data_IF_933570608903
#
_entry.id   IF_933570608903
#
_cell.length_a   1.000
_cell.length_b   1.000
_cell.length_c   1.000
_cell.angle_alpha   90.00
_cell.angle_beta   90.00
_cell.angle_gamma   90.00
#
_symmetry.space_group_name_H-M   'P 1'
#
loop_
_entity.id
_entity.type
_entity.pdbx_description
1 polymer ?
#
# COMPACT_ATOMS: atom_id res chain seq x y z
N UNK A 1 2.92 26.25 -1.68
CA UNK A 1 1.99 25.03 -0.98
C UNK A 1 3.15 24.75 0.42
N UNK A 2 2.98 25.02 1.52
CA UNK A 2 3.32 24.76 2.96
C UNK A 2 3.93 23.35 2.55
N UNK A 3 5.27 22.67 2.94
CA UNK A 3 5.62 21.89 2.86
C UNK A 3 4.75 20.73 3.89
N UNK A 4 4.80 21.24 4.98
CA UNK A 4 3.90 20.46 6.09
C UNK A 4 2.36 19.66 5.43
N UNK A 5 2.18 20.24 4.78
CA UNK A 5 0.36 19.69 4.42
C UNK A 5 1.16 18.33 3.45
N UNK A 6 2.15 18.82 2.42
CA UNK A 6 2.32 17.67 1.29
C UNK A 6 3.25 16.59 2.20
N UNK A 7 3.55 16.71 3.23
CA UNK A 7 4.59 15.59 4.10
C UNK A 7 3.14 14.35 5.20
N UNK A 8 1.85 15.56 5.72
CA UNK A 8 1.13 14.85 6.44
C UNK A 8 0.16 13.78 5.12
N UNK A 9 -0.06 14.53 3.68
CA UNK A 9 -0.82 13.55 2.68
C UNK A 9 -0.12 12.52 2.30
N UNK A 10 1.42 12.46 2.48
CA UNK A 10 1.90 11.33 1.90
C UNK A 10 2.22 10.43 2.73
N UNK A 11 2.03 10.71 4.19
CA UNK A 11 2.16 9.51 5.18
C UNK A 11 0.59 8.92 5.37
N UNK A 12 -0.42 9.78 5.28
CA UNK A 12 -1.80 9.20 5.13
C UNK A 12 -1.85 8.40 4.11
N UNK A 13 -1.07 8.76 2.49
CA UNK A 13 -1.82 7.63 1.47
C UNK A 13 -0.90 6.45 1.56
N UNK A 14 0.42 6.47 2.29
CA UNK A 14 1.17 5.22 2.44
C UNK A 14 0.69 4.34 3.82
N UNK A 15 -0.28 4.80 4.93
CA UNK A 15 -1.34 4.05 5.38
C UNK A 15 -1.70 3.62 5.02
N UNK A 16 -2.68 4.37 4.01
CA UNK A 16 -4.14 3.57 3.10
C UNK A 16 -3.92 2.48 2.72
N UNK A 17 -2.36 2.80 1.67
CA UNK A 17 -1.71 1.89 0.94
C UNK A 17 -1.56 0.46 1.29
N UNK A 18 -0.68 0.72 2.72
CA UNK A 18 -0.79 -0.67 3.31
C UNK A 18 -1.79 -0.87 4.08
N UNK A 19 -2.83 -0.65 4.66
CA UNK A 19 -4.28 -1.07 4.56
C UNK A 19 -5.07 -1.77 3.99
N UNK A 20 -5.28 -1.13 2.64
CA UNK A 20 -5.78 -1.40 1.11
C UNK A 20 -5.46 -3.01 1.12
N UNK A 21 -3.66 -2.98 0.59
CA UNK A 21 -3.06 -4.32 0.53
C UNK A 21 -3.49 -5.18 1.20
N UNK A 22 -3.40 -4.75 2.60
CA UNK A 22 -3.34 -6.03 3.44
C UNK A 22 -4.32 -6.08 3.98
N UNK A 23 -5.66 -5.64 3.51
CA UNK A 23 -7.27 -5.67 3.18
C UNK A 23 -7.86 -6.74 2.16
N UNK A 24 -6.80 -6.70 1.04
CA UNK A 24 -7.49 -7.31 -0.11
C UNK A 24 -6.67 -8.48 -0.06
N UNK A 25 -5.34 -8.72 0.68
CA UNK A 25 -4.24 -10.17 1.05
C UNK A 25 -5.27 -11.00 1.92
N UNK A 26 -5.94 -10.05 3.12
CA UNK A 26 -6.69 -10.82 4.04
C UNK A 26 -8.07 -10.98 4.07
N UNK A 27 -8.89 -10.51 3.40
CA UNK A 27 -10.05 -10.45 2.86
C UNK A 27 -10.40 -10.97 1.37
N UNK A 28 -10.22 -10.69 0.54
CA UNK A 28 -10.30 -11.13 -0.70
C UNK A 28 -9.27 -12.20 -1.47
N UNK A 29 -8.57 -12.32 -1.27
CA UNK A 29 -7.51 -13.49 -1.34
C UNK A 29 -8.14 -14.92 -1.06
N UNK A 30 -8.58 -14.73 0.60
CA UNK A 30 -8.98 -15.43 1.10
C UNK A 30 -10.76 -16.32 0.65
N UNK A 31 -11.38 -15.11 0.16
CA UNK A 31 -12.32 -15.45 -0.35
C UNK A 31 -12.53 -15.84 -1.53
N UNK A 32 -11.60 -15.71 -2.63
CA UNK A 32 -11.76 -16.03 -3.90
C UNK A 32 -10.93 -17.85 -3.60
N UNK A 33 -10.17 -17.84 -2.41
CA UNK A 33 -9.65 -18.88 -2.67
C UNK A 33 -10.89 -20.07 -2.11
N UNK A 34 -11.80 -19.59 -0.81
CA UNK A 34 -12.73 -20.22 -0.92
C UNK A 34 -13.93 -20.81 -1.64
N UNK A 35 -13.89 -19.63 -2.91
CA UNK A 35 -14.62 -20.00 -4.19
C UNK A 35 -14.08 -20.39 -5.32
N UNK A 36 -12.91 -21.10 -4.96
CA UNK A 36 -12.41 -21.58 -6.20
C UNK A 36 -12.35 -20.71 -7.32
N UNK A 37 -11.85 -19.32 -7.17
CA UNK A 37 -11.69 -18.40 -8.30
C UNK A 37 -10.61 -17.73 -8.82
N UNK A 38 -9.78 -18.65 -9.31
CA UNK A 38 -8.35 -18.51 -9.20
C UNK A 38 -7.44 -17.11 -10.13
N UNK A 39 -8.27 -16.76 -10.97
CA UNK A 39 -8.44 -15.85 -11.62
C UNK A 39 -8.33 -14.64 -10.77
N UNK A 40 -9.08 -14.32 -9.89
CA UNK A 40 -9.58 -12.98 -9.37
C UNK A 40 -8.54 -13.50 -8.27
N UNK A 41 -8.23 -14.56 -7.67
CA UNK A 41 -7.38 -14.66 -6.46
C UNK A 41 -6.16 -14.13 -7.31
N UNK A 42 -5.08 -14.34 -8.42
CA UNK A 42 -3.89 -13.99 -8.66
C UNK A 42 -3.99 -12.23 -9.09
N UNK A 43 -5.16 -11.61 -9.23
CA UNK A 43 -5.27 -10.63 -9.69
C UNK A 43 -5.21 -9.80 -7.45
N UNK A 44 -6.08 -10.34 -7.23
CA UNK A 44 -5.91 -10.10 -5.80
C UNK A 44 -5.25 -10.27 -5.11
N UNK A 45 -4.06 -10.49 -5.71
CA UNK A 45 -2.54 -11.17 -4.54
C UNK A 45 -1.84 -10.07 -5.52
N UNK A 46 -1.70 -9.82 -6.52
CA UNK A 46 -1.10 -8.82 -6.92
C UNK A 46 -1.45 -7.37 -6.63
N UNK A 47 -2.18 -7.10 -6.38
CA UNK A 47 -2.97 -5.65 -6.35
C UNK A 47 -2.83 -5.54 -4.63
N UNK A 48 -2.76 -6.51 -3.95
CA UNK A 48 -2.23 -6.40 -2.44
C UNK A 48 -0.66 -6.13 -2.18
N UNK A 49 -0.16 -6.91 -2.90
CA UNK A 49 1.28 -7.02 -2.76
C UNK A 49 2.10 -5.72 -3.61
N UNK A 50 1.50 -4.94 -4.73
CA UNK A 50 1.88 -3.84 -5.48
C UNK A 50 1.35 -2.51 -4.28
N UNK A 51 0.08 -2.58 -3.48
CA UNK A 51 -0.47 -1.81 -2.90
C UNK A 51 0.71 -1.51 -1.43
N UNK A 52 0.91 -2.81 -1.51
CA UNK A 52 2.16 -2.81 0.10
C UNK A 52 3.18 -2.43 -0.52
N UNK A 53 4.00 -3.04 -1.80
CA UNK A 53 5.46 -2.82 -1.94
C UNK A 53 5.52 -0.77 -2.65
N UNK A 54 4.38 -0.68 -2.86
CA UNK A 54 4.11 0.73 -3.52
C UNK A 54 4.35 1.84 -2.13
N UNK A 55 3.59 1.43 -1.23
CA UNK A 55 3.25 2.40 0.57
C UNK A 55 4.68 2.30 0.97
N UNK A 56 5.46 0.90 1.30
CA UNK A 56 6.73 0.38 1.99
C UNK A 56 7.41 1.69 1.20
N UNK A 57 7.52 1.79 -0.18
CA UNK A 57 8.54 2.31 -1.34
C UNK A 57 8.34 3.81 -1.16
N UNK A 58 7.39 3.89 -1.07
CA UNK A 58 7.10 5.47 -0.93
C UNK A 58 7.43 6.53 0.67
N UNK A 59 6.84 5.26 1.72
CA UNK A 59 7.92 5.30 3.25
C UNK A 59 9.12 5.58 2.84
N UNK A 60 9.79 4.25 2.24
CA UNK A 60 11.69 4.53 2.88
C UNK A 60 12.06 6.01 1.54
N UNK A 61 11.05 5.97 0.35
CA UNK A 61 11.75 7.46 -0.27
C UNK A 61 11.33 8.92 0.74
N UNK A 62 10.31 8.86 1.29
CA UNK A 62 9.67 10.00 1.87
C UNK A 62 10.91 10.40 3.45
N UNK A 63 11.14 9.18 4.15
CA UNK A 63 11.99 9.44 5.22
C UNK A 63 13.48 9.56 4.65
N UNK A 64 13.81 8.95 3.76
CA UNK A 64 15.39 9.33 2.63
C UNK A 64 15.19 10.50 2.71
N UNK A 65 14.22 11.50 2.25
CA UNK A 65 13.96 12.51 1.61
C UNK A 65 14.01 13.48 2.84
N UNK A 66 13.67 13.28 3.82
CA UNK A 66 13.58 14.46 5.52
C UNK A 66 14.75 14.11 6.12
N UNK A 67 15.01 13.18 5.32
CA UNK A 67 16.71 12.53 6.49
C UNK A 67 18.02 13.28 5.15
N UNK A 68 17.93 13.56 4.58
CA UNK A 68 18.96 14.49 3.53
C UNK A 68 18.75 16.16 3.54
N UNK A 69 17.60 16.23 3.36
CA UNK A 69 16.89 17.66 3.06
C UNK A 69 16.94 18.26 4.74
N UNK A 70 17.42 17.75 5.91
CA UNK A 70 16.97 18.23 6.97
C UNK A 70 18.34 17.92 7.65
#
# INVERSE_FOLDING_TARGET
>A
MNPTFSIGYINFTVLLMLLTGGAILWIDVKEYNKTGMKREKRAARFLGWFNIVAGSGAFIVNWVYQKMLL
#
